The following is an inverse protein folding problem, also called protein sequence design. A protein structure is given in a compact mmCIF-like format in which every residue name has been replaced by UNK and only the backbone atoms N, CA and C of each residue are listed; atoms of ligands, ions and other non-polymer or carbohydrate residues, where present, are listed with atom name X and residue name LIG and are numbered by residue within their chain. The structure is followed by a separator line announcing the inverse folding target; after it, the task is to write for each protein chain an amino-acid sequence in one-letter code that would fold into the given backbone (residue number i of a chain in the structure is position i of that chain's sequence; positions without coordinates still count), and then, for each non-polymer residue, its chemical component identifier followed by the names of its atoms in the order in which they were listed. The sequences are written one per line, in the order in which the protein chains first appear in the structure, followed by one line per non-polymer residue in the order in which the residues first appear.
data_IF_958167790410
#
_entry.id   IF_958167790410
#
_cell.length_a   1.000
_cell.length_b   1.000
_cell.length_c   1.000
_cell.angle_alpha   90.00
_cell.angle_beta   90.00
_cell.angle_gamma   90.00
#
_symmetry.space_group_name_H-M   'P 1'
#
loop_
_entity.id
_entity.type
_entity.pdbx_description
1 polymer ?
#
# COMPACT_ATOMS: atom_id res chain seq x y z
N UNK A 1 3.08 -21.30 11.61
CA UNK A 1 1.80 -21.12 11.26
C UNK A 1 1.92 -19.77 9.67
N UNK A 2 1.06 -20.44 9.05
CA UNK A 2 0.75 -19.32 7.62
C UNK A 2 0.86 -18.24 8.17
N UNK A 3 1.34 -17.36 7.25
CA UNK A 3 1.05 -15.34 7.43
C UNK A 3 1.31 -15.32 6.08
N UNK A 4 0.18 -13.89 6.29
CA UNK A 4 0.55 -12.85 5.15
C UNK A 4 1.93 -11.93 4.98
N UNK A 5 2.70 -12.18 3.87
CA UNK A 5 3.25 -10.99 3.60
C UNK A 5 2.99 -10.07 2.47
N UNK A 6 3.06 -9.29 3.03
CA UNK A 6 2.42 -7.60 2.16
C UNK A 6 3.23 -6.92 1.95
N UNK A 7 4.14 -6.87 0.41
CA UNK A 7 4.53 -6.03 -0.17
C UNK A 7 4.75 -4.84 -1.00
N UNK A 8 2.81 -4.61 -0.52
CA UNK A 8 2.39 -3.01 -1.09
C UNK A 8 3.07 -1.91 -0.28
N UNK A 9 2.04 -0.68 -0.11
CA UNK A 9 2.31 -0.27 0.36
C UNK A 9 1.62 0.30 1.93
N UNK A 10 1.70 1.21 2.67
CA UNK A 10 1.41 1.88 3.60
C UNK A 10 1.37 3.36 3.24
N UNK A 11 0.40 4.36 2.79
CA UNK A 11 0.38 5.35 3.41
C UNK A 11 -0.51 6.10 4.15
N UNK A 12 -0.55 7.34 4.32
CA UNK A 12 -1.50 8.47 5.10
C UNK A 12 -2.84 8.69 4.12
N UNK A 13 -3.80 8.92 4.11
CA UNK A 13 -4.85 9.28 3.39
C UNK A 13 -5.48 10.80 4.37
N UNK A 14 -5.58 11.65 3.98
CA UNK A 14 -5.99 13.06 4.23
C UNK A 14 -7.49 13.16 3.78
N UNK A 15 -8.51 12.10 4.21
CA UNK A 15 -9.80 12.14 3.98
C UNK A 15 -10.61 13.07 3.98
N UNK A 16 -11.51 14.09 2.96
CA UNK A 16 -12.24 15.18 2.93
C UNK A 16 -13.53 14.63 2.39
N UNK A 17 -15.00 14.83 2.87
CA UNK A 17 -15.96 14.95 2.45
C UNK A 17 -15.97 16.37 2.16
N UNK A 18 -16.75 16.74 0.49
CA UNK A 18 -16.87 17.45 -0.31
C UNK A 18 -18.23 16.92 -0.61
N UNK A 19 -18.82 18.66 -0.82
CA UNK A 19 -20.23 18.55 -1.76
C UNK A 19 -20.23 18.00 -3.55
N UNK A 20 -19.18 18.74 -3.39
CA UNK A 20 -18.42 18.22 -4.84
C UNK A 20 -17.32 19.16 -5.20
N UNK A 21 -16.19 18.71 -6.01
CA UNK A 21 -14.86 19.15 -6.73
C UNK A 21 -15.17 20.48 -6.95
N UNK A 22 -14.55 21.27 -6.55
CA UNK A 22 -14.22 22.74 -6.97
C UNK A 22 -14.06 23.01 -8.29
N UNK A 23 -14.34 23.85 -9.45
CA UNK A 23 -13.60 24.02 -10.51
C UNK A 23 -12.19 24.99 -10.37
N UNK A 24 -11.07 24.45 -11.40
CA UNK A 24 -9.66 24.79 -11.57
C UNK A 24 -9.74 26.50 -10.78
N UNK A 25 -9.31 27.18 -9.43
CA UNK A 25 -9.21 27.82 -9.13
C UNK A 25 -10.30 28.40 -8.11
N UNK A 26 -11.58 27.26 -8.23
CA UNK A 26 -12.68 27.51 -7.37
C UNK A 26 -12.26 26.81 -5.56
N UNK A 27 -13.10 26.96 -4.72
CA UNK A 27 -12.60 27.20 -3.29
C UNK A 27 -14.20 26.02 -3.05
N UNK A 28 -14.06 25.00 -2.13
CA UNK A 28 -15.08 24.27 -1.03
C UNK A 28 -14.83 24.26 0.26
N UNK A 29 -15.80 24.28 0.65
CA UNK A 29 -15.49 24.00 2.55
C UNK A 29 -15.61 22.28 2.80
N UNK A 30 -14.76 21.59 3.20
CA UNK A 30 -15.30 20.18 3.53
C UNK A 30 -16.40 20.29 5.18
N UNK A 31 -16.92 19.36 4.59
CA UNK A 31 -17.71 18.82 5.66
C UNK A 31 -17.05 17.90 6.86
N UNK A 32 -16.15 17.17 6.75
CA UNK A 32 -15.12 16.40 7.12
C UNK A 32 -13.87 16.77 6.67
N UNK A 33 -12.95 16.01 8.08
CA UNK A 33 -11.33 16.10 7.76
C UNK A 33 -11.15 15.09 8.59
N UNK A 34 -9.61 14.18 8.34
CA UNK A 34 -9.08 13.28 8.74
C UNK A 34 -7.98 12.60 8.37
N UNK A 35 -7.47 12.09 9.58
CA UNK A 35 -5.95 11.20 8.82
C UNK A 35 -5.70 10.15 9.17
N UNK A 36 -6.02 9.06 8.07
CA UNK A 36 -6.36 7.65 8.17
C UNK A 36 -5.13 6.58 7.64
N UNK A 37 -4.88 5.67 8.25
CA UNK A 37 -3.70 4.71 7.42
C UNK A 37 -4.56 4.20 6.24
N UNK A 38 -4.05 4.10 5.08
CA UNK A 38 -4.53 3.80 4.23
C UNK A 38 -3.72 3.03 3.36
N UNK A 39 -3.94 2.58 2.24
CA UNK A 39 -3.33 1.69 0.91
C UNK A 39 -3.43 0.07 1.24
N UNK A 40 -2.49 -0.40 1.01
CA UNK A 40 -2.28 -1.71 1.85
C UNK A 40 -2.19 -1.90 3.30
N UNK A 41 -2.63 -1.15 3.80
CA UNK A 41 -2.98 -1.20 5.82
C UNK A 41 -4.09 -1.42 5.38
N UNK A 42 -5.55 -1.68 4.65
CA UNK A 42 -7.07 -2.03 5.04
C UNK A 42 -6.77 -3.53 4.61
N UNK A 43 -6.03 -4.24 3.77
CA UNK A 43 -5.74 -5.41 3.64
C UNK A 43 -5.48 -5.95 4.63
N UNK A 44 -4.43 -5.58 4.97
CA UNK A 44 -3.39 -6.31 6.36
C UNK A 44 -4.25 -6.15 7.68
N UNK A 45 -5.10 -4.95 7.61
CA UNK A 45 -6.09 -4.90 8.74
C UNK A 45 -7.07 -5.90 8.90
N UNK A 46 -7.55 -6.28 8.02
CA UNK A 46 -8.31 -6.95 7.52
C UNK A 46 -8.18 -8.70 7.53
N UNK A 47 -6.95 -8.76 7.42
CA UNK A 47 -5.92 -10.04 7.41
C UNK A 47 -5.50 -10.58 8.88
N UNK A 48 -5.44 -9.46 9.70
CA UNK A 48 -4.76 -9.41 11.03
C UNK A 48 -6.54 -9.71 12.27
N UNK A 49 -7.43 -9.36 11.74
CA UNK A 49 -9.03 -8.98 12.59
C UNK A 49 -9.52 -10.49 12.22
N UNK A 50 -9.26 -11.05 10.78
CA UNK A 50 -9.50 -12.53 11.10
C UNK A 50 -8.68 -13.72 11.05
N UNK A 51 -7.64 -13.17 12.28
CA UNK A 51 -6.64 -14.21 12.72
C UNK A 51 -5.30 -14.79 12.07
N UNK A 52 -5.47 -13.84 10.87
CA UNK A 52 -4.22 -14.70 9.90
C UNK A 52 -2.69 -13.83 10.26
N UNK A 53 -2.04 -13.86 10.76
CA UNK A 53 -0.69 -13.45 11.47
C UNK A 53 0.03 -12.47 9.82
N UNK A 54 0.03 -11.44 10.35
CA UNK A 54 0.55 -10.33 8.81
C UNK A 54 2.10 -10.06 9.22
N UNK A 55 2.96 -10.22 8.04
CA UNK A 55 4.03 -9.10 7.87
C UNK A 55 4.03 -8.11 6.85
N UNK A 56 4.63 -6.91 7.11
CA UNK A 56 4.55 -5.79 6.26
C UNK A 56 6.16 -5.81 5.47
N UNK A 57 6.00 -5.95 4.34
CA UNK A 57 7.60 -5.91 3.93
C UNK A 57 8.05 -4.52 3.20
N UNK A 58 6.96 -3.78 3.06
CA UNK A 58 7.06 -2.54 2.65
C UNK A 58 8.16 -1.31 3.48
N UNK A 59 8.40 -0.30 2.97
CA UNK A 59 9.31 0.44 3.84
C UNK A 59 8.10 1.59 4.29
N UNK A 60 8.75 2.37 5.10
CA UNK A 60 7.03 3.37 6.05
C UNK A 60 8.59 4.78 6.82
N UNK A 61 8.49 5.54 6.27
CA UNK A 61 9.49 7.02 7.14
C UNK A 61 9.41 7.19 8.24
N UNK A 62 10.07 7.84 8.57
CA UNK A 62 10.32 8.85 9.83
C UNK A 62 9.71 10.21 10.26
N UNK A 63 8.81 10.51 10.53
CA UNK A 63 8.10 11.56 10.52
C UNK A 63 6.62 11.55 10.95
N UNK A 64 5.63 12.01 11.13
CA UNK A 64 4.18 12.43 11.16
C UNK A 64 3.34 11.45 10.79
N UNK A 65 3.74 11.41 9.32
CA UNK A 65 2.78 10.18 8.97
C UNK A 65 2.74 9.05 9.05
N UNK A 66 4.79 8.79 8.56
CA UNK A 66 5.25 7.60 9.42
C UNK A 66 4.60 6.95 10.89
N UNK A 67 4.77 7.86 11.50
CA UNK A 67 3.96 7.77 12.90
C UNK A 67 2.76 7.28 13.13
N UNK A 68 1.88 7.79 12.34
CA UNK A 68 0.52 7.69 12.00
C UNK A 68 0.33 6.14 11.49
N UNK A 69 1.32 5.69 10.39
CA UNK A 69 1.24 4.32 9.65
C UNK A 69 1.42 3.34 10.60
N UNK A 70 2.91 3.37 11.78
CA UNK A 70 3.40 1.91 12.03
C UNK A 70 2.39 2.50 13.82
N UNK A 71 1.69 3.45 14.05
CA UNK A 71 0.50 3.08 14.84
C UNK A 71 -0.63 2.55 14.70
N UNK A 72 -1.06 2.47 13.50
CA UNK A 72 -2.47 2.04 12.91
C UNK A 72 -1.85 0.57 12.93
N UNK A 73 -0.47 -0.18 12.22
CA UNK A 73 -0.54 -1.40 11.83
C UNK A 73 -0.22 -1.95 13.42
N UNK A 74 0.43 -1.22 14.12
CA UNK A 74 0.97 -1.77 15.78
C UNK A 74 -0.33 -1.77 16.43
N UNK A 75 -1.30 -1.33 15.98
CA UNK A 75 -2.66 -1.10 16.57
C UNK A 75 -3.46 -3.01 16.26
N UNK A 76 -3.48 -2.93 15.03
CA UNK A 76 -3.54 -4.29 14.51
C UNK A 76 -2.95 -5.54 14.47
N UNK A 77 -2.05 -5.55 15.43
CA UNK A 77 -1.01 -6.03 15.98
C UNK A 77 -0.06 -6.78 13.96
N UNK A 78 0.17 -5.95 13.29
CA UNK A 78 0.73 -6.38 12.21
C UNK A 78 2.47 -5.65 12.35
N UNK A 79 3.26 -7.46 12.09
CA UNK A 79 4.48 -7.14 12.30
C UNK A 79 5.27 -6.22 10.71
N UNK A 80 5.90 -5.07 11.02
CA UNK A 80 7.00 -4.84 10.82
C UNK A 80 8.19 -5.29 10.07
N UNK A 81 8.87 -5.56 8.99
CA UNK A 81 9.82 -6.32 8.69
C UNK A 81 10.94 -5.31 8.72
N UNK A 82 11.19 -3.90 8.42
CA UNK A 82 12.01 -3.11 8.59
C UNK A 82 11.84 -1.85 9.40
N UNK A 83 12.89 -1.19 9.76
CA UNK A 83 12.71 -0.27 10.77
C UNK A 83 12.65 0.60 9.86
N UNK A 84 11.89 2.14 10.32
CA UNK A 84 11.82 3.42 9.59
C UNK A 84 12.85 3.92 8.73
N UNK A 85 12.32 3.99 7.79
CA UNK A 85 13.47 4.93 6.32
C UNK A 85 13.65 6.32 7.15
N UNK A 86 15.21 6.58 7.05
CA UNK A 86 15.70 7.70 7.25
C UNK A 86 16.15 8.56 5.74
N UNK A 87 15.23 9.56 5.66
CA UNK A 87 15.00 10.59 4.43
C UNK A 87 13.63 11.14 4.11
N UNK A 88 12.94 10.36 3.58
CA UNK A 88 11.81 10.83 3.59
C UNK A 88 10.46 10.47 4.16
N UNK A 89 9.43 11.09 4.92
CA UNK A 89 8.49 10.55 5.37
C UNK A 89 7.69 9.69 4.52
N UNK A 90 6.08 9.19 5.28
CA UNK A 90 5.38 7.57 4.25
C UNK A 90 4.79 8.69 3.90
N UNK A 91 4.11 8.35 2.52
CA UNK A 91 3.53 9.22 1.55
C UNK A 91 2.36 9.27 1.99
N UNK A 92 1.47 10.63 1.34
CA UNK A 92 0.00 11.02 1.90
C UNK A 92 -0.39 10.98 0.40
N UNK A 93 -2.16 10.63 0.70
CA UNK A 93 -2.92 10.65 -0.38
C UNK A 93 -4.09 11.62 -0.10
N UNK A 94 -4.15 12.79 -0.74
CA UNK A 94 -5.65 13.85 -0.83
C UNK A 94 -6.84 12.66 -1.33
N UNK A 95 -7.73 12.08 -0.03
CA UNK A 95 -8.71 11.74 -0.47
C UNK A 95 -10.08 12.32 -0.93
N UNK A 96 -10.14 13.03 -1.59
CA UNK A 96 -11.59 13.64 -1.64
C UNK A 96 -12.77 12.99 -2.48
N UNK A 97 -13.92 12.87 -1.30
CA UNK A 97 -15.13 11.90 -1.50
C UNK A 97 -16.40 13.11 -1.71
N UNK A 98 -16.94 13.10 -3.12
CA UNK A 98 -17.95 13.72 -3.05
C UNK A 98 -19.49 13.07 -2.14
N UNK A 99 -20.92 13.78 -2.51
CA UNK A 99 -21.87 14.02 -1.78
C UNK A 99 -22.43 12.65 -3.00
N UNK A 100 -21.88 12.49 -3.72
CA UNK A 100 -22.13 11.38 -5.12
C UNK A 100 -21.55 10.36 -4.52
N UNK A 101 -21.14 9.87 -3.66
CA UNK A 101 -19.85 9.14 -3.35
C UNK A 101 -18.68 8.26 -4.74
N UNK A 102 -18.91 9.47 -5.16
CA UNK A 102 -17.23 9.73 -6.12
C UNK A 102 -16.65 9.57 -5.22
N UNK A 103 -15.07 9.26 -5.49
CA UNK A 103 -13.72 9.73 -5.13
C UNK A 103 -12.69 10.13 -5.76
N UNK A 104 -11.92 10.86 -5.34
CA UNK A 104 -10.78 11.52 -6.49
C UNK A 104 -9.81 11.63 -5.26
N UNK A 105 -8.49 11.08 -6.02
CA UNK A 105 -7.21 10.79 -5.38
C UNK A 105 -5.86 11.60 -5.93
N UNK A 106 -5.63 11.90 -4.82
CA UNK A 106 -4.16 12.54 -4.96
C UNK A 106 -3.34 12.23 -4.55
N UNK A 107 -1.98 11.26 -4.53
CA UNK A 107 -1.32 11.33 -4.32
C UNK A 107 0.00 10.93 -4.18
N UNK A 108 0.97 11.49 -3.00
CA UNK A 108 2.46 11.43 -3.20
C UNK A 108 3.37 10.76 -2.30
N UNK A 109 4.22 10.43 -3.29
CA UNK A 109 4.43 8.51 -2.75
C UNK A 109 6.18 9.34 -1.79
N UNK A 110 6.11 8.73 -1.12
CA UNK A 110 7.15 8.89 -0.09
C UNK A 110 8.00 7.80 0.45
N UNK A 111 8.60 7.21 1.40
CA UNK A 111 9.62 6.20 1.67
C UNK A 111 8.95 4.65 1.54
N UNK A 112 7.80 4.79 1.55
CA UNK A 112 7.30 3.48 0.51
C UNK A 112 7.04 3.03 -0.17
N UNK A 113 8.23 4.28 -1.52
CA UNK A 113 8.36 3.98 -2.86
C UNK A 113 9.90 2.84 -3.13
N UNK A 114 10.17 3.33 -1.53
CA UNK A 114 11.97 3.07 -1.73
C UNK A 114 12.45 1.50 -1.19
N UNK A 115 11.42 0.26 -1.47
CA UNK A 115 11.81 -1.03 -1.61
C UNK A 115 12.67 -1.58 -2.34
N UNK A 116 13.71 -1.69 -1.40
CA UNK A 116 15.06 -2.46 -2.23
C UNK A 116 15.34 -4.02 -2.28
N UNK A 117 15.99 -4.59 -3.31
CA UNK A 117 16.91 -5.69 -2.79
C UNK A 117 17.13 -6.25 -1.96
N UNK A 118 17.58 -5.75 -1.10
CA UNK A 118 18.33 -5.56 0.00
C UNK A 118 17.33 -6.04 1.38
N UNK A 119 16.54 -4.90 1.02
CA UNK A 119 15.36 -5.30 2.04
C UNK A 119 14.69 -6.82 1.90
N UNK A 120 14.23 -6.74 0.87
CA UNK A 120 13.70 -8.22 0.50
C UNK A 120 14.75 -9.62 0.67
N UNK A 121 15.51 -9.38 0.54
CA UNK A 121 16.46 -10.39 0.90
C UNK A 121 16.87 -10.72 2.49
N UNK A 122 16.51 -9.86 3.29
CA UNK A 122 16.09 -10.32 4.56
C UNK A 122 15.09 -11.09 5.09
N UNK A 123 13.94 -10.89 4.80
CA UNK A 123 12.83 -11.30 4.25
C UNK A 123 12.86 -13.32 4.51
N UNK A 124 12.44 -13.60 5.37
CA UNK A 124 12.77 -15.09 5.55
C UNK A 124 11.39 -16.11 4.75
N UNK A 125 10.66 -16.27 3.75
CA UNK A 125 9.57 -16.95 3.68
C UNK A 125 9.84 -17.89 3.49
N UNK A 126 8.82 -18.68 4.47
CA UNK A 126 8.48 -20.16 4.82
C UNK A 126 7.22 -20.87 3.62
N UNK A 127 7.32 -22.06 3.95
CA UNK A 127 6.27 -22.93 3.20
C UNK A 127 4.73 -22.76 4.56
N UNK A 128 4.20 -22.25 3.36
CA UNK A 128 2.63 -22.07 4.16
C UNK A 128 2.20 -20.39 4.27
N UNK A 129 3.24 -19.56 3.73
CA UNK A 129 2.98 -18.02 3.65
C UNK A 129 2.36 -18.28 2.36
N UNK A 130 1.30 -16.80 2.61
CA UNK A 130 0.87 -15.92 1.44
C UNK A 130 1.29 -14.89 0.99
N UNK A 131 1.80 -14.70 -0.20
CA UNK A 131 2.40 -13.01 -0.88
C UNK A 131 1.34 -12.25 -1.36
N UNK A 132 1.19 -10.97 -0.72
CA UNK A 132 0.64 -10.29 -1.29
C UNK A 132 0.94 -8.96 -2.54
N UNK A 133 0.52 -8.73 -3.41
CA UNK A 133 1.56 -8.05 -4.07
C UNK A 133 0.31 -6.60 -4.83
N UNK A 134 0.84 -5.70 -4.60
CA UNK A 134 -0.23 -4.61 -5.31
C UNK A 134 0.24 -3.68 -6.67
N UNK A 135 -0.65 -3.69 -7.44
CA UNK A 135 -0.11 -3.04 -8.63
C UNK A 135 0.93 -1.89 -8.64
N UNK A 136 0.28 -1.29 -7.40
CA UNK A 136 0.73 0.38 -7.18
C UNK A 136 2.26 0.09 -6.56
N UNK A 137 2.73 -1.36 -6.36
CA UNK A 137 4.41 -1.54 -6.30
C UNK A 137 5.10 -1.55 -7.54
N UNK A 138 4.47 -1.69 -8.50
CA UNK A 138 4.92 -1.46 -9.73
C UNK A 138 5.54 -0.28 -10.66
N UNK A 139 4.45 0.56 -10.17
CA UNK A 139 4.90 2.07 -10.50
C UNK A 139 5.89 2.99 -10.40
N UNK A 140 6.72 2.36 -9.13
CA UNK A 140 8.15 2.92 -9.22
C UNK A 140 8.94 1.71 -10.13
N UNK A 141 9.97 2.03 -10.42
CA UNK A 141 10.98 1.30 -11.44
C UNK A 141 11.75 0.45 -10.67
N UNK A 142 12.21 1.36 -9.58
CA UNK A 142 13.50 0.29 -9.36
C UNK A 142 12.43 -0.83 -8.02
N UNK A 143 11.84 -0.36 -7.62
CA UNK A 143 11.31 -1.17 -6.53
C UNK A 143 10.45 -1.91 -6.97
N UNK A 144 9.95 -1.84 -8.38
CA UNK A 144 9.62 -3.07 -9.43
C UNK A 144 10.02 -3.94 -9.70
N UNK A 145 11.37 -3.65 -10.16
CA UNK A 145 12.10 -4.35 -10.84
C UNK A 145 13.14 -5.78 -9.74
N UNK A 146 13.19 -4.69 -8.51
CA UNK A 146 13.41 -5.12 -6.76
C UNK A 146 12.56 -6.80 -6.70
N UNK A 147 11.19 -6.24 -6.76
CA UNK A 147 9.94 -6.78 -5.86
C UNK A 147 10.01 -8.24 -7.08
N UNK A 148 10.16 -8.11 -8.43
CA UNK A 148 9.99 -8.78 -9.33
C UNK A 148 10.87 -9.80 -9.52
N UNK A 149 12.32 -9.58 -9.51
CA UNK A 149 13.56 -10.11 -9.38
C UNK A 149 13.13 -11.12 -8.01
N UNK A 150 13.00 -10.43 -6.93
CA UNK A 150 12.79 -11.22 -6.09
C UNK A 150 11.82 -12.42 -5.62
N UNK A 151 10.49 -12.45 -6.15
CA UNK A 151 9.26 -12.72 -6.39
C UNK A 151 9.32 -14.47 -7.55
N UNK A 152 10.40 -14.06 -8.50
CA UNK A 152 10.42 -14.73 -9.52
C UNK A 152 11.87 -15.97 -8.69
N UNK A 153 12.42 -15.32 -7.81
CA UNK A 153 13.16 -16.81 -6.48
C UNK A 153 12.32 -17.68 -6.60
N UNK A 154 11.80 -17.40 -5.60
CA UNK A 154 10.56 -17.98 -4.72
C UNK A 154 10.25 -19.19 -5.18
N UNK A 155 10.28 -19.86 -4.15
CA UNK A 155 9.41 -21.33 -4.91
C UNK A 155 8.24 -21.04 -5.52
N UNK A 156 7.39 -21.85 -6.51
CA UNK A 156 6.00 -21.52 -7.38
C UNK A 156 4.84 -22.03 -6.15
N UNK A 157 5.82 -22.95 -5.26
CA UNK A 157 4.56 -23.50 -4.45
C UNK A 157 3.79 -22.24 -3.20
N UNK A 158 4.63 -21.73 -3.16
CA UNK A 158 4.54 -19.95 -2.25
C UNK A 158 3.31 -19.45 -3.07
N UNK A 159 1.34 -19.35 -3.01
CA UNK A 159 0.41 -18.46 -2.75
C UNK A 159 0.79 -17.26 -3.23
N UNK A 160 0.31 -16.16 -4.16
CA UNK A 160 0.76 -15.00 -4.41
C UNK A 160 -0.88 -14.77 -4.76
N UNK A 161 -1.05 -13.58 -3.82
CA UNK A 161 -2.62 -12.86 -4.70
C UNK A 161 -1.63 -11.50 -5.07
N UNK A 162 -2.15 -11.30 -6.59
CA UNK A 162 -2.04 -9.93 -6.77
C UNK A 162 -3.23 -8.94 -6.82
N UNK A 163 -3.04 -7.59 -6.55
CA UNK A 163 -3.98 -6.89 -6.82
C UNK A 163 -3.98 -5.82 -8.21
N UNK A 164 -4.79 -5.97 -8.92
CA UNK A 164 -3.82 -4.33 -10.16
C UNK A 164 -4.03 -3.27 -9.37
N UNK A 165 -5.01 -3.12 -8.57
CA UNK A 165 -5.59 -1.76 -8.37
C UNK A 165 -5.79 -0.79 -9.12
N UNK A 166 -6.56 0.63 -9.22
CA UNK A 166 -7.20 1.76 -10.21
C UNK A 166 -6.21 1.97 -11.34
N UNK A 167 -5.14 2.58 -10.72
CA UNK A 167 -3.99 3.04 -11.56
C UNK A 167 -3.10 1.81 -12.48
N UNK A 168 -3.04 0.24 -12.13
CA UNK A 168 -2.59 -0.41 -12.94
C UNK A 168 -3.37 -0.76 -14.02
N UNK A 169 -4.34 -0.34 -14.21
CA UNK A 169 -5.25 -1.18 -15.52
C UNK A 169 -5.16 0.39 -16.53
N UNK A 170 -5.22 1.82 -16.43
CA UNK A 170 -4.72 2.58 -17.30
C UNK A 170 -3.26 1.79 -17.83
N UNK A 171 -2.38 1.38 -17.63
CA UNK A 171 -1.17 1.06 -18.36
C UNK A 171 -0.84 -0.39 -18.76
N UNK A 172 -1.90 -1.47 -17.81
CA UNK A 172 -1.80 -2.99 -17.87
C UNK A 172 -2.99 -3.28 -18.94
N UNK A 173 -3.05 -3.16 -20.59
CA UNK A 173 -3.54 -3.69 -20.82
C UNK A 173 -3.87 -5.72 -20.73
N UNK A 174 -4.28 -6.49 -20.25
CA UNK A 174 -4.62 -7.77 -19.89
C UNK A 174 -4.87 -8.05 -21.69
N UNK A 175 -4.19 -9.15 -22.50
CA UNK A 175 -4.81 -9.25 -23.22
C UNK A 175 -6.31 -10.30 -23.10
N UNK A 176 -7.42 -9.74 -23.48
CA UNK A 176 -9.01 -10.37 -23.46
C UNK A 176 -8.74 -11.62 -24.51
N UNK A 177 -8.53 -12.59 -24.53
CA UNK A 177 -8.92 -13.55 -25.66
C UNK A 177 -10.36 -13.38 -25.81
N UNK A 178 -11.15 -12.52 -26.64
CA UNK A 178 -12.44 -13.32 -26.72
C UNK A 178 -12.97 -14.97 -27.21
N UNK A 179 -13.69 -14.88 -26.17
CA UNK A 179 -14.58 -16.55 -26.29
C UNK A 179 -15.16 -17.01 -27.74
#
# INVERSE_FOLDING_TARGET
MPRLLHTGQVIVDLVMAVERLPASGGDVLAQSAGFEAGGGFNVMAAAARNGLPVVYLGRHGQGRFGDLARAAMQGEGIQMSLEPGRGADTGLCVALTEASAERTFISHIGAEGELSAEDLARVRVEAGDYLYVSGYSLLQECKARALLDWLLALPRSIPLMFDPGPVSYTHLTLPTTPY
#
